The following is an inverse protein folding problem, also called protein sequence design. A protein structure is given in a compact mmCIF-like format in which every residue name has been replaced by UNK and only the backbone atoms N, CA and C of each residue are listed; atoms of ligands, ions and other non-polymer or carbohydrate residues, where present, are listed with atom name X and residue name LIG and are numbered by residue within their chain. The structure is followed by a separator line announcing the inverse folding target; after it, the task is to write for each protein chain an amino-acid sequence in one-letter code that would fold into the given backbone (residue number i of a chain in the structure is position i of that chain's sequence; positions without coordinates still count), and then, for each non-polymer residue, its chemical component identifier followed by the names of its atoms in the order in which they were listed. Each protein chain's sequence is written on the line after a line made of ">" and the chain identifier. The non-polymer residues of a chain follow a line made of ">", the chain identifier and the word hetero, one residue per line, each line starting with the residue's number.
data_IF_908566282471
#
_entry.id   IF_908566282471
#
_cell.length_a   1.000
_cell.length_b   1.000
_cell.length_c   1.000
_cell.angle_alpha   90.00
_cell.angle_beta   90.00
_cell.angle_gamma   90.00
#
_symmetry.space_group_name_H-M   'P 1'
#
loop_
_entity.id
_entity.type
_entity.pdbx_description
1 polymer ?
#
# COMPACT_ATOMS: atom_id res chain seq x y z
N UNK A 1 11.40 -11.03 -9.48
CA UNK A 1 10.59 -10.44 -9.89
C UNK A 1 9.09 -11.29 -9.66
N UNK A 2 8.06 -10.49 -9.75
CA UNK A 2 6.82 -11.54 -9.57
C UNK A 2 6.44 -12.46 -10.95
N UNK A 3 6.13 -13.24 -11.52
CA UNK A 3 5.65 -13.80 -12.71
C UNK A 3 5.66 -13.02 -13.77
N UNK A 4 4.44 -12.09 -13.08
CA UNK A 4 3.43 -11.18 -14.40
C UNK A 4 4.39 -9.92 -14.70
N UNK A 5 5.80 -10.03 -13.87
CA UNK A 5 6.38 -8.33 -14.28
C UNK A 5 6.23 -7.85 -15.64
N UNK A 6 6.71 -8.53 -16.52
CA UNK A 6 6.52 -8.46 -18.17
C UNK A 6 5.54 -8.04 -18.36
N UNK A 7 4.23 -8.61 -18.02
CA UNK A 7 3.16 -8.39 -18.70
C UNK A 7 2.40 -6.83 -17.83
N UNK A 8 2.32 -7.21 -16.65
CA UNK A 8 1.38 -5.71 -15.70
C UNK A 8 2.88 -4.79 -15.33
N UNK A 9 3.75 -4.91 -15.00
CA UNK A 9 4.97 -3.90 -14.43
C UNK A 9 5.76 -3.62 -15.28
N UNK A 10 6.55 -4.06 -16.10
CA UNK A 10 7.31 -4.11 -17.00
C UNK A 10 7.14 -2.75 -17.93
N UNK A 11 5.40 -2.38 -18.68
CA UNK A 11 5.15 -1.28 -19.67
C UNK A 11 5.25 -0.23 -18.97
N UNK A 12 4.59 -0.15 -17.67
CA UNK A 12 5.09 1.28 -16.63
C UNK A 12 6.48 1.90 -16.23
N UNK A 13 7.30 0.54 -15.98
CA UNK A 13 8.71 1.13 -15.86
C UNK A 13 9.29 1.80 -16.94
N UNK A 14 9.17 0.60 -18.26
CA UNK A 14 9.78 0.96 -19.65
C UNK A 14 9.23 2.61 -20.11
N UNK A 15 7.74 2.84 -19.80
CA UNK A 15 7.03 3.62 -20.22
C UNK A 15 8.05 5.11 -18.92
N UNK A 16 7.87 4.98 -17.82
CA UNK A 16 8.63 5.94 -17.51
C UNK A 16 10.24 6.21 -17.76
N UNK A 17 10.85 5.23 -17.87
CA UNK A 17 12.44 5.27 -18.28
C UNK A 17 12.47 5.83 -19.86
N UNK A 18 12.10 5.66 -20.56
CA UNK A 18 11.74 6.29 -22.27
C UNK A 18 11.15 8.08 -22.25
N UNK A 19 10.58 7.93 -21.26
CA UNK A 19 9.91 9.53 -21.09
C UNK A 19 11.00 10.13 -20.04
N UNK A 20 12.08 9.85 -19.36
CA UNK A 20 12.76 10.57 -18.25
C UNK A 20 11.53 10.95 -16.96
N UNK A 21 10.72 9.78 -16.64
CA UNK A 21 9.97 10.12 -15.42
C UNK A 21 10.24 8.94 -14.32
N UNK A 22 10.65 10.12 -12.94
CA UNK A 22 10.92 9.33 -12.12
C UNK A 22 10.23 8.03 -11.07
N UNK A 23 10.73 7.07 -11.22
CA UNK A 23 10.37 5.97 -10.91
C UNK A 23 10.78 5.21 -10.11
N UNK A 24 9.97 5.78 -8.08
CA UNK A 24 10.41 5.27 -7.62
C UNK A 24 9.73 3.49 -6.40
N UNK A 25 10.27 2.93 -6.15
CA UNK A 25 10.36 1.57 -4.88
C UNK A 25 9.71 2.23 -3.92
N UNK A 26 8.72 2.32 -3.54
CA UNK A 26 8.49 3.09 -1.90
C UNK A 26 8.10 2.29 -0.86
N UNK A 27 8.07 0.97 -1.02
CA UNK A 27 7.59 -0.49 0.15
C UNK A 27 8.84 -0.93 0.42
N UNK A 28 8.64 -0.62 1.79
CA UNK A 28 9.69 -1.80 2.93
C UNK A 28 10.09 -2.93 2.25
N UNK A 29 11.36 -3.11 1.87
CA UNK A 29 11.68 -4.71 1.63
C UNK A 29 11.22 -6.04 2.21
N UNK A 30 10.60 -6.58 1.88
CA UNK A 30 9.81 -7.88 2.53
C UNK A 30 10.07 -8.67 3.58
N UNK A 31 11.84 -8.29 3.61
CA UNK A 31 12.06 -9.41 5.04
C UNK A 31 12.25 -8.61 6.40
N UNK A 32 11.97 -7.27 6.23
CA UNK A 32 11.36 -6.02 7.43
C UNK A 32 10.18 -6.22 7.82
N UNK A 33 8.97 -6.63 6.70
CA UNK A 33 7.57 -6.83 7.22
C UNK A 33 7.51 -7.92 7.49
N UNK A 34 8.37 -8.93 7.06
CA UNK A 34 8.50 -10.78 8.04
C UNK A 34 8.98 -10.64 8.91
N UNK A 35 9.64 -9.74 9.62
CA UNK A 35 10.22 -9.42 10.88
C UNK A 35 9.02 -8.95 11.56
N UNK A 36 8.84 -7.97 11.48
CA UNK A 36 7.26 -7.22 11.83
C UNK A 36 6.71 -8.53 12.57
N UNK A 37 6.13 -9.29 11.10
CA UNK A 37 5.30 -10.30 11.20
C UNK A 37 4.93 -11.10 12.37
N UNK A 38 6.65 -11.64 12.96
CA UNK A 38 7.20 -12.47 13.85
C UNK A 38 7.38 -11.63 14.90
N UNK A 39 7.92 -10.75 15.48
CA UNK A 39 8.13 -10.45 16.58
C UNK A 39 7.61 -8.52 16.65
N UNK A 40 7.13 -8.74 15.60
CA UNK A 40 6.45 -6.59 16.41
C UNK A 40 7.08 -6.13 15.56
N UNK A 41 7.45 -4.71 16.59
CA UNK A 41 7.94 -3.39 15.80
C UNK A 41 9.53 -3.71 16.37
N UNK A 42 9.56 -4.21 17.56
CA UNK A 42 10.92 -4.53 18.50
C UNK A 42 11.73 -5.41 17.61
N UNK A 43 11.40 -5.69 16.77
CA UNK A 43 12.39 -6.74 15.74
C UNK A 43 13.33 -5.89 15.16
N UNK A 44 12.85 -4.80 14.64
CA UNK A 44 13.34 -3.52 14.06
C UNK A 44 14.55 -2.61 14.63
N UNK A 45 14.93 -2.82 16.36
CA UNK A 45 15.80 -2.79 16.64
C UNK A 45 16.99 -3.39 16.51
N UNK A 46 17.04 -4.53 15.61
CA UNK A 46 18.12 -5.29 15.91
C UNK A 46 19.12 -5.20 14.82
N UNK A 47 18.15 -4.01 13.91
CA UNK A 47 18.64 -4.02 12.35
C UNK A 47 19.94 -2.87 12.40
N UNK A 48 20.72 -2.52 11.56
CA UNK A 48 21.62 -1.70 11.30
C UNK A 48 21.46 0.12 11.03
N UNK A 49 21.87 1.15 11.42
CA UNK A 49 21.40 2.11 10.94
C UNK A 49 20.77 2.47 9.39
N UNK A 50 22.11 1.69 8.52
CA UNK A 50 21.79 2.10 6.98
C UNK A 50 21.04 0.70 6.77
N UNK A 51 20.21 0.00 7.17
CA UNK A 51 18.93 -0.32 7.07
C UNK A 51 17.44 0.17 7.25
N UNK A 52 17.72 1.14 8.35
CA UNK A 52 17.03 1.89 8.50
C UNK A 52 16.78 2.95 8.01
N UNK A 53 17.43 3.03 6.97
CA UNK A 53 16.97 3.93 6.03
C UNK A 53 16.33 3.96 4.85
N UNK A 54 15.57 2.45 4.85
CA UNK A 54 15.38 2.28 3.93
C UNK A 54 13.52 1.81 4.27
N UNK A 55 13.02 2.07 5.29
CA UNK A 55 11.93 2.55 5.33
C UNK A 55 11.58 4.01 6.25
N UNK A 56 10.28 3.79 6.46
CA UNK A 56 9.74 5.28 7.62
C UNK A 56 10.52 5.69 8.61
N UNK A 57 10.88 6.55 8.95
CA UNK A 57 11.72 6.37 10.41
C UNK A 57 10.63 5.73 11.64
N UNK A 58 11.92 5.16 12.08
CA UNK A 58 11.51 4.45 13.52
C UNK A 58 11.38 5.48 14.68
N UNK A 59 10.38 5.08 15.62
CA UNK A 59 9.35 4.87 15.89
C UNK A 59 8.07 4.90 15.30
N UNK A 60 7.54 3.61 14.27
CA UNK A 60 6.07 4.13 13.58
C UNK A 60 4.94 4.30 14.02
N UNK A 61 4.26 4.96 13.80
CA UNK A 61 3.06 5.74 14.00
C UNK A 61 2.01 4.54 14.11
N UNK A 62 1.01 3.80 14.74
CA UNK A 62 0.81 2.67 14.92
C UNK A 62 -0.69 2.97 15.66
N UNK A 63 -1.88 3.07 15.22
CA UNK A 63 -3.29 2.85 15.49
C UNK A 63 -4.13 1.35 14.97
N UNK A 64 -3.68 0.75 16.35
CA UNK A 64 -4.77 -0.72 15.97
C UNK A 64 -5.75 -0.45 16.06
N UNK A 65 -6.68 0.65 16.13
CA UNK A 65 -8.30 1.18 16.09
C UNK A 65 -8.52 1.01 14.48
N UNK A 66 -7.63 1.30 13.65
CA UNK A 66 -8.24 1.73 12.23
C UNK A 66 -8.91 -0.04 11.78
N UNK A 67 -10.43 0.98 11.12
CA UNK A 67 -11.22 -0.66 10.90
C UNK A 67 -10.23 -1.37 9.80
N UNK A 68 -9.37 -1.53 9.04
CA UNK A 68 -8.86 -2.30 8.08
C UNK A 68 -7.93 -3.17 8.79
N UNK A 69 -6.83 -3.07 9.81
CA UNK A 69 -5.95 -3.27 10.80
C UNK A 69 -6.91 -4.05 11.63
N UNK A 70 -8.31 -3.84 12.38
CA UNK A 70 -8.65 -4.96 12.95
C UNK A 70 -9.30 -5.75 12.17
N UNK A 71 -9.82 -6.06 10.60
CA UNK A 71 -10.61 -6.64 9.91
C UNK A 71 -9.24 -8.05 9.71
N UNK A 72 -8.01 -7.16 9.42
CA UNK A 72 -7.20 -8.14 9.40
C UNK A 72 -6.93 -9.09 10.51
N UNK A 73 -7.44 -9.06 11.47
CA UNK A 73 -7.20 -9.44 12.82
C UNK A 73 -8.16 -11.35 12.47
N UNK A 74 -9.33 -10.38 12.17
CA UNK A 74 -10.37 -11.32 11.98
C UNK A 74 -10.49 -12.25 10.77
N UNK A 75 -10.02 -11.78 9.62
CA UNK A 75 -9.70 -12.64 8.48
C UNK A 75 -8.92 -13.66 8.03
N UNK A 76 -7.82 -13.47 8.74
CA UNK A 76 -6.80 -14.48 8.70
C UNK A 76 -6.27 -15.11 10.10
N UNK A 77 -7.42 -16.14 11.09
CA UNK A 77 -7.34 -16.16 11.90
C UNK A 77 -5.72 -17.77 11.84
N UNK A 78 -5.12 -17.41 12.66
CA UNK A 78 -3.56 -18.42 12.82
C UNK A 78 -2.81 -17.62 11.55
N UNK A 79 -2.65 -16.62 10.39
CA UNK A 79 -2.06 -16.40 10.27
C UNK A 79 -1.35 -14.89 10.66
N UNK A 80 -0.14 -14.96 10.87
CA UNK A 80 0.65 -13.68 11.69
C UNK A 80 0.77 -13.14 12.87
N UNK A 81 -0.28 -13.73 13.17
CA UNK A 81 -1.02 -13.13 14.78
C UNK A 81 -1.48 -12.04 14.64
N UNK A 82 -1.49 -11.35 16.40
CA UNK A 82 -1.44 -9.98 16.48
C UNK A 82 -0.58 -9.41 15.48
N UNK A 83 0.29 -9.54 15.17
CA UNK A 83 1.35 -8.11 14.39
C UNK A 83 1.23 -8.17 12.97
N UNK A 84 -0.17 -9.37 12.29
CA UNK A 84 -0.32 -9.07 10.98
C UNK A 84 -0.22 -7.81 11.04
N UNK A 85 -1.31 -6.73 11.55
CA UNK A 85 -1.46 -5.19 11.07
C UNK A 85 -0.23 -4.37 11.18
N UNK A 86 0.57 -5.02 12.14
CA UNK A 86 1.96 -4.10 12.58
C UNK A 86 2.91 -4.19 11.16
N UNK A 87 2.81 -5.42 10.43
CA UNK A 87 3.54 -5.69 9.56
C UNK A 87 3.13 -4.97 8.51
N UNK A 88 1.56 -4.80 8.23
CA UNK A 88 0.78 -4.05 7.29
C UNK A 88 1.13 -2.83 7.32
N UNK A 89 1.21 -2.10 8.09
CA UNK A 89 1.58 -0.64 9.00
C UNK A 89 2.49 -0.37 8.46
N UNK A 90 4.03 -0.96 9.03
CA UNK A 90 5.26 -0.74 8.84
C UNK A 90 5.38 -0.44 6.86
N UNK A 91 4.76 -1.04 6.10
CA UNK A 91 4.98 -1.16 4.47
C UNK A 91 3.70 0.20 4.34
N UNK A 92 3.07 0.56 5.17
CA UNK A 92 1.91 1.76 4.57
C UNK A 92 2.47 2.72 4.96
N UNK A 93 3.25 2.85 6.33
CA UNK A 93 4.01 4.27 6.38
C UNK A 93 5.41 3.99 5.91
N UNK A 94 6.27 3.39 5.47
CA UNK A 94 7.29 3.59 4.71
C UNK A 94 6.64 3.61 3.06
N UNK A 95 5.88 3.72 2.26
CA UNK A 95 5.37 4.18 1.23
C UNK A 95 5.04 4.96 1.23
N UNK A 96 3.98 5.64 2.26
CA UNK A 96 3.74 7.27 2.58
C UNK A 96 5.20 7.81 2.66
N UNK A 97 5.86 7.69 3.60
CA UNK A 97 7.31 8.20 3.66
C UNK A 97 7.86 8.69 2.42
N UNK A 98 7.98 7.59 1.66
CA UNK A 98 8.68 7.90 0.44
C UNK A 98 8.02 8.41 -0.34
N UNK A 99 6.82 8.64 -0.64
CA UNK A 99 5.76 9.52 -1.98
C UNK A 99 6.05 11.15 -1.10
N UNK A 100 6.18 11.32 -0.02
CA UNK A 100 6.44 12.61 0.22
C UNK A 100 7.60 12.81 0.27
N UNK A 101 8.57 12.24 0.55
CA UNK A 101 10.24 11.89 0.17
C UNK A 101 10.33 13.07 -1.73
N UNK A 102 9.96 11.73 -2.52
CA UNK A 102 9.29 12.20 -4.19
C UNK A 102 8.87 13.00 -4.58
N UNK A 103 7.79 13.38 -3.71
CA UNK A 103 6.37 14.07 -4.29
C UNK A 103 7.08 15.66 -4.45
N UNK A 104 6.74 16.44 -5.33
CA UNK A 104 6.90 17.70 -5.29
C UNK A 104 5.78 18.73 -5.74
N UNK A 105 5.84 20.15 -4.93
CA UNK A 105 4.75 20.77 -4.80
C UNK A 105 4.35 21.04 -6.51
N UNK A 106 3.25 20.76 -6.94
CA UNK A 106 2.39 21.52 -8.15
C UNK A 106 3.12 20.73 -9.13
N UNK A 107 3.32 19.06 -8.63
CA UNK A 107 3.78 17.74 -9.56
C UNK A 107 2.11 16.70 -9.25
N UNK A 108 1.95 15.65 -10.48
CA UNK A 108 1.11 14.61 -10.05
C UNK A 108 2.24 13.44 -9.23
N UNK A 109 1.93 12.57 -8.32
CA UNK A 109 2.52 11.81 -7.77
C UNK A 109 1.37 10.50 -8.56
N UNK A 110 1.63 9.37 -9.13
CA UNK A 110 0.87 8.08 -8.84
C UNK A 110 1.74 6.97 -8.76
N UNK A 111 0.92 6.60 -7.64
CA UNK A 111 0.73 5.44 -6.20
C UNK A 111 0.38 4.47 -7.26
N UNK A 112 1.18 3.10 -7.25
CA UNK A 112 0.08 1.68 -7.76
C UNK A 112 0.44 0.60 -6.31
N UNK A 113 -0.66 0.41 -5.96
CA UNK A 113 -0.42 -0.30 -4.80
C UNK A 113 -1.75 -1.47 -4.78
N UNK A 114 -1.40 -2.83 -3.77
CA UNK A 114 -2.77 -3.46 -3.77
C UNK A 114 -3.65 -2.79 -2.88
N UNK A 115 -4.91 -3.11 -3.07
CA UNK A 115 -5.94 -2.72 -2.38
C UNK A 115 -5.83 -2.31 -1.04
N UNK A 116 -5.63 -3.09 -0.06
CA UNK A 116 -5.74 -3.18 0.99
C UNK A 116 -4.71 -2.32 1.63
N UNK A 117 -4.04 -1.56 0.80
CA UNK A 117 -2.42 -0.39 1.32
C UNK A 117 -3.88 1.09 1.29
N UNK A 118 -5.16 0.87 1.15
CA UNK A 118 -5.21 2.53 0.23
C UNK A 118 -7.33 2.47 0.12
N UNK A 119 -7.56 1.23 0.13
CA UNK A 119 -8.56 1.27 0.66
C UNK A 119 -9.38 2.17 2.00
N UNK A 120 -10.63 2.07 1.52
CA UNK A 120 -11.51 2.79 2.68
C UNK A 120 -10.39 4.54 3.30
N UNK A 121 -9.63 4.43 2.46
CA UNK A 121 -8.88 5.53 2.69
C UNK A 121 -7.97 5.47 3.93
N UNK A 122 -7.62 4.38 4.41
CA UNK A 122 -6.69 3.92 5.33
C UNK A 122 -5.33 3.62 4.59
N UNK A 123 -4.54 2.90 5.99
CA UNK A 123 -3.26 2.65 4.91
C UNK A 123 -2.58 4.07 4.58
N UNK A 124 -1.94 3.56 3.10
CA UNK A 124 -1.02 4.80 2.75
C UNK A 124 -1.86 5.99 2.75
N UNK A 125 -3.12 5.95 2.42
CA UNK A 125 -3.81 7.58 2.72
C UNK A 125 -3.96 8.63 3.98
N UNK A 126 -3.92 7.55 5.23
CA UNK A 126 -4.06 7.82 6.83
C UNK A 126 -2.79 8.28 6.73
N UNK A 127 -1.30 7.95 6.45
CA UNK A 127 0.17 8.10 6.88
C UNK A 127 0.47 9.62 6.20
N UNK A 128 -0.47 9.48 4.98
CA UNK A 128 0.14 10.71 3.93
C UNK A 128 -0.91 12.23 4.63
N UNK A 129 -1.70 11.91 5.30
CA UNK A 129 -2.83 12.48 5.60
C UNK A 129 -2.31 13.13 7.12
N UNK A 130 -2.20 11.97 7.81
CA UNK A 130 -1.26 12.33 9.30
C UNK A 130 0.01 13.63 9.29
N UNK A 131 0.81 13.26 7.73
CA UNK A 131 1.67 13.61 7.85
C UNK A 131 1.75 15.58 7.17
N UNK A 132 0.78 15.17 6.37
CA UNK A 132 0.22 16.85 5.47
C UNK A 132 -0.99 16.63 4.98
N UNK A 133 -1.99 17.09 6.03
CA UNK A 133 -3.42 17.36 6.07
C UNK A 133 -3.68 17.90 4.94
N UNK A 134 -3.05 18.69 4.04
CA UNK A 134 -3.51 19.41 3.20
C UNK A 134 -3.03 19.08 1.63
N UNK A 135 -2.06 17.53 2.12
CA UNK A 135 -1.96 16.80 0.35
C UNK A 135 -3.75 16.81 -0.12
N UNK A 136 -3.52 17.26 -1.51
CA UNK A 136 -4.77 16.47 -2.37
C UNK A 136 -4.48 14.96 -2.82
N UNK A 137 -5.09 14.16 -2.44
CA UNK A 137 -5.01 12.18 -2.45
C UNK A 137 -6.55 12.32 -3.20
N UNK A 138 -6.18 11.50 -4.24
CA UNK A 138 -7.32 10.45 -4.80
C UNK A 138 -6.96 9.02 -5.02
N UNK A 139 -8.12 8.07 -4.76
CA UNK A 139 -8.00 7.48 -5.11
C UNK A 139 -8.45 6.37 -5.71
N UNK A 140 -7.79 5.61 -7.04
CA UNK A 140 -8.55 4.97 -7.50
C UNK A 140 -8.68 3.02 -7.03
N UNK A 141 -9.47 2.69 -6.93
CA UNK A 141 -9.73 0.83 -6.92
C UNK A 141 -9.93 0.09 -7.98
N UNK A 142 -9.53 -1.02 -8.11
CA UNK A 142 -10.77 -2.26 -9.38
C UNK A 142 -11.33 -2.84 -8.05
N UNK A 143 -12.52 -3.36 -8.24
CA UNK A 143 -13.23 -4.26 -8.17
C UNK A 143 -14.07 -5.47 -9.14
N UNK A 144 -14.22 -7.02 -8.66
CA UNK A 144 -14.32 -7.33 -9.39
C UNK A 144 -15.56 -8.30 -8.89
N UNK A 145 -16.82 -8.15 -9.79
CA UNK A 145 -18.18 -8.33 -9.70
C UNK A 145 -18.52 -9.05 -10.83
N UNK A 146 -19.67 -9.71 -10.77
CA UNK A 146 -20.38 -10.53 -12.15
C UNK A 146 -21.04 -9.30 -12.73
N UNK A 147 -22.37 -8.16 -12.43
CA UNK A 147 -22.48 -7.14 -12.83
C UNK A 147 -21.80 -5.91 -12.78
N UNK A 148 -21.28 -5.40 -13.79
CA UNK A 148 -20.32 -4.43 -14.07
C UNK A 148 -21.02 -3.30 -14.07
N UNK A 149 -22.41 -3.26 -14.43
CA UNK A 149 -23.39 -1.67 -15.09
C UNK A 149 -24.17 -1.34 -13.26
N UNK A 150 -23.66 -2.24 -12.31
CA UNK A 150 -24.39 -1.47 -11.36
C UNK A 150 -23.43 -1.65 -9.72
N UNK A 151 -22.73 -0.69 -9.54
CA UNK A 151 -21.81 -1.29 -8.16
C UNK A 151 -22.68 -1.95 -7.19
N UNK A 152 -22.25 -2.55 -6.33
CA UNK A 152 -22.60 -3.58 -5.35
C UNK A 152 -22.02 -2.87 -3.95
N UNK A 153 -23.45 -2.47 -2.92
CA UNK A 153 -23.03 -1.65 -1.93
C UNK A 153 -22.04 -1.93 -1.11
N UNK A 154 -21.23 -3.43 -1.17
CA UNK A 154 -20.36 -3.62 -0.31
C UNK A 154 -18.74 -2.89 -0.85
N UNK A 155 -18.89 -2.74 -2.46
CA UNK A 155 -17.53 -1.80 -2.77
C UNK A 155 -17.89 -0.66 -2.87
N UNK A 156 -19.23 -0.20 -2.12
CA UNK A 156 -19.64 1.50 -2.73
C UNK A 156 -17.95 2.45 -1.09
N UNK A 157 -17.81 3.41 -1.53
CA UNK A 157 -17.00 3.70 -0.86
C UNK A 157 -15.54 3.35 -0.73
N UNK A 158 -15.26 2.80 -1.28
CA UNK A 158 -14.05 2.33 -1.14
C UNK A 158 -12.98 3.20 -1.45
N UNK A 159 -12.91 3.89 -2.57
CA UNK A 159 -12.06 4.71 -2.94
C UNK A 159 -13.27 6.12 -3.67
N UNK A 160 -12.24 7.26 -4.56
CA UNK A 160 -13.38 8.25 -4.78
C UNK A 160 -13.55 7.84 -6.16
N UNK A 161 -12.86 6.76 -6.72
CA UNK A 161 -12.90 6.63 -8.24
C UNK A 161 -13.14 4.84 -8.02
N UNK A 162 -13.91 4.00 -8.54
CA UNK A 162 -13.94 2.51 -8.45
C UNK A 162 -14.32 2.22 -9.83
N UNK A 163 -13.10 1.42 -10.21
CA UNK A 163 -13.66 0.88 -11.59
C UNK A 163 -13.83 -0.72 -11.89
N UNK A 164 -14.83 -1.15 -11.76
CA UNK A 164 -15.52 -2.02 -11.85
C UNK A 164 -15.47 -3.09 -12.93
N UNK A 165 -14.60 -4.55 -12.98
CA UNK A 165 -14.23 -5.85 -13.66
C UNK A 165 -15.08 -6.95 -13.47
N UNK A 166 -15.68 -7.68 -14.66
CA UNK A 166 -15.80 -8.82 -14.58
C UNK A 166 -15.40 -10.11 -13.80
N UNK A 167 -15.77 -10.76 -13.20
CA UNK A 167 -14.92 -11.36 -12.30
C UNK A 167 -14.88 -13.16 -12.90
N UNK A 168 -15.34 -13.12 -14.21
CA UNK A 168 -14.44 -13.82 -14.97
C UNK A 168 -13.35 -13.60 -16.01
N UNK A 169 -13.12 -12.40 -15.74
CA UNK A 169 -11.75 -11.39 -16.62
C UNK A 169 -10.79 -12.32 -16.30
N UNK A 170 -9.98 -12.61 -17.26
CA UNK A 170 -8.38 -13.26 -17.07
C UNK A 170 -7.38 -12.79 -16.41
N UNK A 171 -7.25 -12.95 -15.61
CA UNK A 171 -6.03 -12.44 -14.09
C UNK A 171 -4.76 -12.97 -14.65
N UNK A 172 -3.37 -12.28 -14.72
CA UNK A 172 -2.32 -12.56 -15.33
C UNK A 172 -1.28 -13.15 -14.41
N UNK A 173 -2.38 -13.86 -13.13
CA UNK A 173 -1.03 -14.71 -12.43
C UNK A 173 -1.84 -15.45 -11.72
#
# INVERSE_FOLDING_TARGET
>A
LWKNYTTDYAPLVNFAKENNIVFAATNVPRRYASMVAKGGFAALDTISAREKTWMAPLPIVYDAELPGYKKMLTMMPGHGGENLPKAQAIKDATMAYFILQYYKPGSLFIHYNGAYHSENYEGIGWYLKKSNPELKIITITTVSQKDIHQLLEENKNKADFIICVDEDMTATY
#
